data_IF_758179499724
#
_entry.id   IF_758179499724
#
_cell.length_a   1.000
_cell.length_b   1.000
_cell.length_c   1.000
_cell.angle_alpha   90.00
_cell.angle_beta   90.00
_cell.angle_gamma   90.00
#
_symmetry.space_group_name_H-M   'P 1'
#
loop_
_entity.id
_entity.type
_entity.pdbx_description
1 polymer ?
#
# COMPACT_ATOMS: atom_id res chain seq x y z
N UNK A 1 77.16 -13.83 10.76
CA UNK A 1 76.56 -14.05 9.11
C UNK A 1 75.27 -13.12 9.31
N UNK A 2 75.79 -11.84 8.88
CA UNK A 2 74.85 -10.52 9.17
C UNK A 2 73.88 -10.62 8.14
N UNK A 3 72.12 -10.67 7.99
CA UNK A 3 71.37 -10.04 7.43
C UNK A 3 71.47 -8.61 6.38
N UNK A 4 71.28 -9.01 5.29
CA UNK A 4 71.51 -7.71 4.17
C UNK A 4 70.47 -7.18 4.28
N UNK A 5 70.52 -5.27 4.43
CA UNK A 5 69.41 -4.71 4.48
C UNK A 5 68.81 -4.80 2.97
N UNK A 6 67.50 -4.46 3.21
CA UNK A 6 66.96 -4.42 1.41
C UNK A 6 66.59 -2.76 1.11
N UNK A 7 66.95 -1.73 0.52
CA UNK A 7 66.46 -0.55 0.09
C UNK A 7 65.31 -0.15 0.17
N UNK A 8 64.92 1.22 0.82
CA UNK A 8 63.52 1.52 0.95
C UNK A 8 62.75 2.19 -0.24
N UNK A 9 61.45 1.85 -0.85
CA UNK A 9 60.88 2.17 -1.99
C UNK A 9 61.58 3.69 -1.81
N UNK A 10 61.48 4.30 -3.10
CA UNK A 10 61.52 5.98 -3.59
C UNK A 10 60.28 6.31 -3.81
N UNK A 11 59.83 7.66 -2.82
CA UNK A 11 58.52 8.30 -3.08
C UNK A 11 58.09 8.79 -4.45
N UNK A 12 57.05 8.50 -5.49
CA UNK A 12 57.07 9.35 -6.52
C UNK A 12 56.17 10.50 -6.23
N UNK A 13 56.57 11.38 -7.57
CA UNK A 13 56.65 12.97 -7.23
C UNK A 13 55.24 12.92 -6.96
N UNK A 14 54.35 13.95 -6.15
CA UNK A 14 53.36 14.26 -6.13
C UNK A 14 52.71 15.38 -7.14
N UNK A 15 51.29 14.71 -7.33
CA UNK A 15 51.26 15.75 -8.53
C UNK A 15 50.20 16.83 -7.95
N UNK A 16 50.66 17.93 -8.68
CA UNK A 16 49.92 19.44 -8.43
C UNK A 16 48.44 19.37 -8.33
N UNK A 17 47.48 19.50 -8.00
CA UNK A 17 45.69 19.72 -7.69
C UNK A 17 45.76 20.82 -9.32
N UNK A 18 45.07 20.33 -10.45
CA UNK A 18 44.73 21.02 -11.52
C UNK A 18 43.33 21.81 -10.78
N UNK A 19 43.46 23.02 -10.80
CA UNK A 19 41.93 23.74 -10.46
C UNK A 19 40.99 23.30 -11.56
N UNK A 20 40.09 22.40 -11.77
CA UNK A 20 38.73 22.38 -12.40
C UNK A 20 38.06 23.72 -12.43
N UNK A 21 37.65 24.15 -13.82
CA UNK A 21 36.86 25.43 -13.30
C UNK A 21 35.52 24.88 -12.85
N UNK A 22 35.34 25.69 -12.29
CA UNK A 22 33.61 25.53 -11.10
C UNK A 22 32.89 26.13 -12.22
N UNK A 23 32.16 25.24 -13.08
CA UNK A 23 30.73 25.34 -14.06
C UNK A 23 29.31 26.21 -12.91
N UNK A 24 29.55 27.02 -13.19
CA UNK A 24 28.12 27.94 -12.55
C UNK A 24 26.44 27.03 -12.92
N UNK A 25 25.99 26.87 -11.96
CA UNK A 25 24.67 26.12 -12.15
C UNK A 25 24.23 26.65 -12.95
N UNK A 26 23.97 25.94 -14.42
CA UNK A 26 23.43 26.05 -15.23
C UNK A 26 21.75 26.20 -14.28
N UNK A 27 20.75 27.37 -14.51
CA UNK A 27 19.62 27.11 -14.25
C UNK A 27 18.76 26.21 -14.66
N UNK A 28 18.61 25.12 -14.37
CA UNK A 28 17.01 24.19 -14.78
C UNK A 28 16.02 25.07 -15.01
N UNK A 29 15.65 24.90 -16.20
CA UNK A 29 14.02 25.54 -16.77
C UNK A 29 12.95 25.05 -16.44
N UNK A 30 12.63 26.12 -15.06
CA UNK A 30 11.34 25.87 -14.60
C UNK A 30 10.49 25.46 -15.95
N UNK A 31 9.55 24.39 -15.55
CA UNK A 31 8.68 24.37 -16.56
C UNK A 31 7.93 25.04 -16.95
N UNK A 32 7.69 25.67 -17.97
CA UNK A 32 7.02 26.95 -18.74
C UNK A 32 5.57 25.64 -18.59
N UNK A 33 4.56 26.06 -17.91
CA UNK A 33 3.04 26.05 -18.07
C UNK A 33 2.82 26.04 -19.45
N UNK A 34 2.92 25.07 -20.26
CA UNK A 34 2.04 25.18 -21.67
C UNK A 34 0.56 25.03 -20.72
N UNK A 35 0.19 26.48 -21.93
CA UNK A 35 -1.40 27.03 -21.74
C UNK A 35 -2.12 25.19 -22.27
N UNK A 36 -2.99 25.32 -20.72
CA UNK A 36 -4.20 24.74 -21.60
C UNK A 36 -4.86 24.80 -22.44
N UNK A 37 -5.45 23.96 -23.24
CA UNK A 37 -5.80 24.21 -24.37
C UNK A 37 -7.50 25.24 -24.51
N UNK A 38 -7.50 26.18 -24.78
CA UNK A 38 -8.98 27.14 -24.97
C UNK A 38 -10.01 26.16 -25.34
N UNK A 39 -10.55 26.05 -23.97
CA UNK A 39 -11.93 25.06 -24.32
C UNK A 39 -13.00 26.29 -23.88
N UNK A 40 -13.61 26.56 -25.14
CA UNK A 40 -14.32 27.75 -25.96
C UNK A 40 -15.86 27.75 -25.48
N UNK A 41 -15.55 27.56 -24.39
CA UNK A 41 -16.95 27.08 -23.27
C UNK A 41 -17.00 26.92 -21.81
N UNK A 42 -15.97 26.70 -21.36
CA UNK A 42 -15.51 26.40 -19.92
C UNK A 42 -16.29 27.62 -19.07
N UNK A 43 -17.18 26.95 -18.10
CA UNK A 43 -17.78 27.25 -17.44
C UNK A 43 -17.25 27.64 -15.98
N UNK A 44 -17.01 28.24 -14.71
CA UNK A 44 -17.05 28.11 -13.47
C UNK A 44 -17.72 26.81 -12.96
N UNK A 45 -16.90 26.03 -11.93
CA UNK A 45 -17.29 24.53 -11.68
C UNK A 45 -17.42 23.61 -12.53
N UNK A 46 -18.53 22.66 -12.39
CA UNK A 46 -17.95 21.17 -13.24
C UNK A 46 -18.48 21.69 -14.61
N UNK A 47 -17.96 21.28 -15.60
CA UNK A 47 -17.91 21.11 -16.61
C UNK A 47 -17.92 19.66 -17.16
N UNK A 48 -19.27 19.04 -18.25
CA UNK A 48 -19.01 17.75 -18.88
C UNK A 48 -18.44 18.14 -20.36
N UNK A 49 -17.57 17.60 -20.76
CA UNK A 49 -16.96 17.92 -22.19
C UNK A 49 -17.71 16.20 -22.98
N UNK A 50 -17.84 16.37 -24.06
CA UNK A 50 -17.52 15.10 -25.10
C UNK A 50 -15.80 15.04 -26.10
N UNK A 51 -15.22 13.96 -25.36
CA UNK A 51 -13.88 13.77 -26.50
C UNK A 51 -13.22 12.35 -26.62
N UNK A 52 -13.28 12.35 -27.82
CA UNK A 52 -13.29 10.53 -28.15
C UNK A 52 -14.42 9.94 -28.32
N UNK A 53 -15.84 10.24 -28.36
CA UNK A 53 -17.14 9.18 -27.75
C UNK A 53 -17.15 9.19 -26.47
N UNK A 54 -16.49 10.21 -25.63
CA UNK A 54 -16.20 9.33 -24.40
C UNK A 54 -16.69 10.78 -23.38
N UNK A 55 -17.52 10.66 -22.36
CA UNK A 55 -18.26 11.70 -21.23
C UNK A 55 -16.53 12.01 -20.28
N UNK A 56 -15.94 13.20 -20.89
CA UNK A 56 -15.54 13.74 -19.81
C UNK A 56 -15.75 14.90 -18.62
N UNK A 57 -14.68 15.18 -18.05
CA UNK A 57 -15.10 16.45 -17.19
C UNK A 57 -14.16 16.82 -16.48
N UNK A 58 -14.29 18.56 -16.55
CA UNK A 58 -13.54 19.44 -16.08
C UNK A 58 -13.70 20.32 -15.22
N UNK A 59 -13.05 21.21 -14.21
CA UNK A 59 -13.61 21.57 -13.22
C UNK A 59 -13.09 22.96 -13.88
N UNK A 60 -14.11 24.31 -14.03
CA UNK A 60 -13.58 25.29 -13.98
C UNK A 60 -12.98 26.21 -12.87
N UNK A 61 -12.01 26.75 -12.95
CA UNK A 61 -11.11 28.01 -12.00
C UNK A 61 -11.19 29.32 -12.49
N UNK A 62 -10.97 30.82 -11.21
CA UNK A 62 -11.02 31.45 -12.30
C UNK A 62 -9.27 31.78 -11.88
N UNK A 63 -8.42 32.42 -12.89
CA UNK A 63 -7.05 32.83 -12.90
C UNK A 63 -6.91 33.84 -12.11
N UNK A 64 -6.40 34.42 -11.97
CA UNK A 64 -5.52 35.98 -12.09
C UNK A 64 -6.07 36.84 -11.87
N UNK A 65 -6.48 37.07 -13.62
CA UNK A 65 -6.95 37.77 -14.28
C UNK A 65 -8.98 38.17 -14.43
N UNK A 66 -9.44 36.46 -13.82
CA UNK A 66 -10.30 36.67 -13.90
C UNK A 66 -11.36 36.07 -14.94
N UNK A 67 -10.35 35.41 -15.31
CA UNK A 67 -10.64 34.20 -16.70
C UNK A 67 -10.98 33.27 -16.09
N UNK A 68 -12.36 32.15 -16.43
CA UNK A 68 -12.30 30.76 -16.08
C UNK A 68 -11.43 29.67 -17.31
N UNK A 69 -10.28 29.35 -16.35
CA UNK A 69 -9.59 28.22 -16.89
C UNK A 69 -9.72 26.84 -16.41
N UNK A 70 -9.51 25.72 -16.80
CA UNK A 70 -9.34 24.03 -16.64
C UNK A 70 -8.09 23.81 -15.08
N UNK A 71 -9.14 23.83 -14.16
CA UNK A 71 -7.68 23.09 -12.92
C UNK A 71 -7.34 21.94 -13.63
N UNK A 72 -5.95 22.22 -12.96
CA UNK A 72 -4.91 21.15 -13.24
C UNK A 72 -4.27 20.60 -12.10
N UNK A 73 -3.84 19.34 -11.93
CA UNK A 73 -2.91 18.19 -11.07
C UNK A 73 -4.06 18.49 -9.87
N UNK A 74 -3.71 18.06 -8.68
CA UNK A 74 -4.68 17.97 -7.62
C UNK A 74 -5.02 18.81 -7.12
N UNK A 75 -6.67 18.83 -6.55
CA UNK A 75 -7.24 19.98 -6.44
C UNK A 75 -8.69 19.60 -5.44
N UNK A 76 -8.77 20.62 -3.99
CA UNK A 76 -9.66 20.13 -3.16
C UNK A 76 -10.87 21.13 -4.35
N UNK A 77 -12.06 20.12 -3.94
CA UNK A 77 -13.46 21.08 -4.42
C UNK A 77 -14.64 20.63 -3.27
N UNK A 78 -15.23 21.26 -2.65
CA UNK A 78 -16.28 21.24 -1.68
C UNK A 78 -15.80 20.23 -0.33
N UNK A 79 -14.14 20.04 -0.40
CA UNK A 79 -13.63 19.32 0.84
C UNK A 79 -13.60 17.79 0.24
N UNK A 80 -13.47 17.46 -0.86
CA UNK A 80 -13.00 15.95 -1.53
C UNK A 80 -12.13 16.50 -2.71
N UNK A 81 -10.69 15.74 -2.77
CA UNK A 81 -9.55 15.78 -3.37
C UNK A 81 -9.94 14.76 -4.97
N UNK A 82 -10.05 15.72 -5.84
CA UNK A 82 -9.60 15.25 -7.47
C UNK A 82 -8.43 15.61 -7.90
N UNK A 83 -8.13 15.10 -9.13
CA UNK A 83 -7.05 15.36 -9.71
C UNK A 83 -7.46 15.41 -11.10
N UNK A 84 -6.60 16.40 -11.80
CA UNK A 84 -6.67 16.46 -13.76
C UNK A 84 -5.63 16.42 -14.16
N UNK A 85 -5.71 15.85 -15.76
CA UNK A 85 -4.43 16.13 -16.38
C UNK A 85 -4.04 17.41 -16.99
N UNK A 86 -2.56 17.27 -17.44
CA UNK A 86 -2.38 18.79 -18.40
C UNK A 86 -3.39 19.50 -18.98
N UNK A 87 -4.31 18.90 -19.51
CA UNK A 87 -5.42 19.09 -20.70
C UNK A 87 -6.57 19.82 -19.42
N UNK A 88 -6.18 19.90 -18.50
CA UNK A 88 -7.60 19.64 -17.47
C UNK A 88 -8.85 18.77 -17.29
N UNK A 89 -8.77 17.43 -18.22
CA UNK A 89 -9.61 16.75 -17.64
C UNK A 89 -9.43 15.40 -16.48
N UNK A 90 -10.43 15.53 -15.76
CA UNK A 90 -10.23 14.50 -14.59
C UNK A 90 -9.98 13.30 -14.42
N UNK A 91 -8.98 13.20 -13.86
CA UNK A 91 -8.31 11.99 -14.02
C UNK A 91 -9.32 10.69 -12.84
N UNK A 92 -9.16 9.47 -13.01
CA UNK A 92 -9.86 8.27 -12.46
C UNK A 92 -9.11 7.30 -12.34
N UNK A 93 -9.15 6.22 -11.03
CA UNK A 93 -8.43 5.27 -11.57
C UNK A 93 -6.72 5.42 -10.34
N UNK A 94 -5.99 4.36 -10.67
CA UNK A 94 -4.90 4.73 -10.16
C UNK A 94 -3.89 5.96 -10.75
N UNK A 95 -4.15 6.88 -10.11
CA UNK A 95 -3.08 8.19 -10.68
C UNK A 95 -1.72 8.68 -9.77
N UNK A 96 -0.58 8.50 -10.56
CA UNK A 96 0.88 9.33 -9.81
C UNK A 96 0.75 10.31 -9.52
N UNK A 97 0.61 11.24 -8.50
CA UNK A 97 0.84 12.90 -8.67
C UNK A 97 1.94 12.98 -7.17
N UNK A 98 2.80 14.13 -7.92
CA UNK A 98 4.27 14.39 -7.00
C UNK A 98 3.54 15.84 -6.02
N UNK A 99 3.58 15.71 -4.96
CA UNK A 99 3.19 16.75 -3.97
C UNK A 99 3.96 18.03 -4.39
N UNK A 100 3.78 18.77 -3.74
CA UNK A 100 4.89 20.61 -3.48
C UNK A 100 6.30 20.05 -2.90
N UNK A 101 6.52 19.07 -2.12
CA UNK A 101 7.73 18.57 -1.47
C UNK A 101 8.41 17.64 -2.64
N UNK A 102 7.74 17.75 -3.96
CA UNK A 102 8.68 16.88 -4.66
C UNK A 102 8.22 14.99 -4.40
N UNK A 103 7.72 14.40 -3.64
CA UNK A 103 7.08 13.25 -3.14
C UNK A 103 5.91 12.70 -4.45
N UNK A 104 6.51 11.66 -5.06
CA UNK A 104 5.78 11.02 -5.96
C UNK A 104 4.72 9.65 -5.26
N UNK A 105 3.96 9.93 -4.93
CA UNK A 105 2.85 8.60 -4.86
C UNK A 105 2.13 8.47 -5.79
N UNK A 106 1.34 7.18 -5.79
CA UNK A 106 -0.15 6.38 -6.52
C UNK A 106 -0.96 6.64 -5.48
N UNK A 107 -2.03 6.99 -6.08
CA UNK A 107 -3.44 7.57 -5.45
C UNK A 107 -4.38 6.85 -6.26
N UNK A 108 -5.67 6.39 -5.59
CA UNK A 108 -6.65 6.22 -6.70
C UNK A 108 -7.91 7.27 -6.23
N UNK A 109 -8.81 7.41 -7.29
CA UNK A 109 -9.88 8.29 -7.85
C UNK A 109 -10.85 7.62 -8.13
N UNK A 110 -12.27 7.31 -7.46
CA UNK A 110 -13.34 6.38 -7.67
C UNK A 110 -13.18 6.52 -9.15
N UNK A 111 -13.73 5.20 -9.57
CA UNK A 111 -14.10 4.84 -11.47
C UNK A 111 -15.11 5.20 -11.52
N UNK A 112 -16.17 4.63 -10.62
CA UNK A 112 -17.75 4.36 -10.92
C UNK A 112 -18.59 5.78 -10.41
N UNK A 113 -19.41 5.79 -10.93
CA UNK A 113 -20.45 6.97 -11.23
C UNK A 113 -21.10 7.83 -12.98
N UNK A 114 -21.59 8.52 -12.62
CA UNK A 114 -22.15 8.92 -14.06
C UNK A 114 -21.62 11.00 -13.96
N UNK A 115 -21.89 11.54 -12.78
CA UNK A 115 -20.90 13.28 -12.44
C UNK A 115 -20.90 13.65 -11.41
N UNK A 116 -19.38 14.20 -11.51
CA UNK A 116 -18.88 14.01 -10.17
C UNK A 116 -19.02 14.92 -9.25
N UNK A 117 -20.38 15.88 -9.78
CA UNK A 117 -21.07 16.56 -8.72
C UNK A 117 -21.89 16.35 -8.23
N UNK A 118 -22.69 15.04 -8.34
CA UNK A 118 -23.59 15.00 -7.67
C UNK A 118 -23.63 12.77 -7.03
N UNK A 119 -22.08 12.47 -7.85
CA UNK A 119 -21.66 11.28 -6.95
C UNK A 119 -19.87 11.62 -6.72
N UNK A 120 -19.65 10.07 -6.04
CA UNK A 120 -18.23 9.97 -6.12
C UNK A 120 -16.99 9.61 -7.28
N UNK A 121 -17.77 10.01 -8.11
CA UNK A 121 -16.92 9.83 -9.76
C UNK A 121 -15.47 10.93 -9.52
N UNK A 122 -14.30 10.39 -9.70
CA UNK A 122 -13.07 10.90 -9.95
C UNK A 122 -12.90 11.33 -8.53
N UNK A 123 -13.86 11.63 -6.98
CA UNK A 123 -13.14 11.46 -5.70
C UNK A 123 -12.07 10.41 -5.45
N UNK A 124 -10.94 11.40 -4.51
CA UNK A 124 -9.68 10.46 -4.33
C UNK A 124 -9.95 9.46 -3.26
N UNK A 125 -10.20 7.92 -3.04
CA UNK A 125 -10.44 7.16 -2.15
C UNK A 125 -9.30 6.29 -1.66
N UNK A 126 -9.87 5.85 -0.06
CA UNK A 126 -8.80 5.08 0.66
C UNK A 126 -9.43 3.76 1.17
N UNK A 127 -8.99 2.81 1.37
CA UNK A 127 -9.20 1.37 1.55
C UNK A 127 -8.52 0.37 1.31
N UNK A 128 -9.48 -0.22 0.31
CA UNK A 128 -9.45 -1.32 -0.30
C UNK A 128 -10.07 -0.75 -1.75
N UNK A 129 -8.78 -0.52 -2.84
CA UNK A 129 -9.37 0.04 -4.40
C UNK A 129 -8.99 -0.99 -4.83
N UNK A 130 -9.73 -1.58 -5.84
CA UNK A 130 -9.52 -2.81 -7.19
C UNK A 130 -8.43 -3.43 -6.16
N UNK A 131 -8.47 -3.80 -5.26
CA UNK A 131 -7.76 -4.91 -4.43
C UNK A 131 -6.20 -4.57 -3.86
N UNK A 132 -6.07 -3.55 -3.83
CA UNK A 132 -4.87 -2.49 -3.05
C UNK A 132 -5.36 -1.99 -2.46
N UNK A 133 -4.41 -1.48 -1.37
CA UNK A 133 -4.35 -0.91 -0.07
C UNK A 133 -4.40 0.59 -0.53
N UNK A 134 -4.77 1.49 -0.18
CA UNK A 134 -4.65 3.25 0.23
C UNK A 134 -4.92 4.06 1.18
N UNK A 135 -3.86 4.42 1.66
CA UNK A 135 -3.68 5.39 2.80
C UNK A 135 -3.10 7.01 2.77
N UNK A 136 -3.54 7.49 2.34
CA UNK A 136 -4.02 7.74 0.74
C UNK A 136 -3.46 7.57 -0.41
N UNK A 137 -1.86 7.04 -0.12
CA UNK A 137 -1.25 6.70 -0.99
C UNK A 137 -1.11 5.22 -1.14
N UNK A 138 -1.07 4.52 -1.74
CA UNK A 138 -0.49 3.36 -2.21
C UNK A 138 0.11 2.63 -1.03
N UNK A 139 -0.19 1.85 -0.75
CA UNK A 139 1.00 1.08 0.50
C UNK A 139 1.08 -0.02 -0.25
N UNK A 140 2.35 -0.62 0.30
CA UNK A 140 3.10 -1.64 -0.12
C UNK A 140 3.96 -2.06 1.00
N UNK A 141 3.81 -4.01 1.06
CA UNK A 141 5.06 -4.69 2.09
C UNK A 141 4.75 -4.47 3.77
N UNK A 142 3.18 -3.72 4.46
CA UNK A 142 3.07 -2.72 5.09
C UNK A 142 2.10 -3.29 5.86
N UNK A 143 1.60 -3.22 7.28
CA UNK A 143 0.58 -3.47 7.89
C UNK A 143 -0.12 -1.93 7.86
N UNK A 144 -1.30 -1.70 7.65
CA UNK A 144 -1.94 -0.34 7.31
C UNK A 144 -3.02 -0.06 8.26
N UNK A 145 -3.28 1.23 9.40
CA UNK A 145 -4.49 1.23 9.64
C UNK A 145 -5.38 2.69 8.99
N UNK A 146 -6.58 2.43 8.57
CA UNK A 146 -7.23 3.44 8.24
C UNK A 146 -8.14 4.03 9.06
N UNK A 147 -8.25 5.22 8.95
CA UNK A 147 -9.22 5.94 9.82
C UNK A 147 -10.56 6.47 9.42
N UNK A 148 -11.54 5.83 8.68
CA UNK A 148 -12.57 6.38 7.68
C UNK A 148 -13.78 7.42 8.04
N UNK A 149 -14.04 8.36 7.66
CA UNK A 149 -14.74 9.76 7.99
C UNK A 149 -16.35 9.36 8.61
N UNK A 150 -16.72 7.91 8.74
CA UNK A 150 -17.83 7.58 9.59
C UNK A 150 -17.28 7.60 10.72
N UNK A 151 -16.05 7.18 11.47
CA UNK A 151 -15.02 7.12 12.18
C UNK A 151 -14.74 5.26 12.41
N UNK A 152 -15.03 4.54 11.51
CA UNK A 152 -14.60 3.70 11.84
C UNK A 152 -12.93 3.17 11.70
N UNK A 153 -12.61 2.17 12.01
CA UNK A 153 -10.82 1.87 12.01
C UNK A 153 -10.51 0.76 11.49
N UNK A 154 -9.80 0.36 10.24
CA UNK A 154 -9.69 -0.61 9.96
C UNK A 154 -8.07 -0.86 9.40
N UNK A 155 -7.59 -2.40 9.97
CA UNK A 155 -6.14 -2.75 9.61
C UNK A 155 -6.15 -3.70 8.19
N UNK A 156 -5.39 -3.41 7.48
CA UNK A 156 -5.52 -3.82 6.17
C UNK A 156 -3.45 -4.68 6.10
N UNK A 157 -3.29 -5.64 5.59
CA UNK A 157 -1.88 -5.93 5.06
C UNK A 157 -1.78 -5.49 3.13
N UNK A 158 -0.86 -4.61 3.15
CA UNK A 158 -0.57 -4.55 1.77
C UNK A 158 0.64 -5.02 1.73
N UNK A 159 0.62 -6.38 0.57
CA UNK A 159 2.20 -7.42 -0.18
C UNK A 159 2.96 -6.44 -0.56
N UNK A 160 3.76 -6.72 -1.54
CA UNK A 160 4.91 -6.32 -2.03
C UNK A 160 4.02 -5.45 -3.41
N UNK A 161 3.43 -5.58 -4.20
CA UNK A 161 2.67 -5.58 -5.31
C UNK A 161 1.77 -3.96 -4.57
N UNK A 162 1.34 -4.19 -3.96
CA UNK A 162 0.20 -3.46 -3.31
C UNK A 162 -0.95 -4.19 -2.73
N UNK A 163 -1.24 -4.99 -3.02
CA UNK A 163 -2.97 -5.96 -2.94
C UNK A 163 -2.96 -6.28 -1.10
N UNK A 164 -3.99 -5.91 -0.74
CA UNK A 164 -4.59 -6.62 0.48
C UNK A 164 -4.51 -8.08 0.54
N UNK A 165 -4.27 -8.47 1.40
CA UNK A 165 -3.98 -9.52 1.64
C UNK A 165 -5.33 -10.13 2.61
N UNK A 166 -5.84 -11.24 2.18
CA UNK A 166 -7.68 -11.76 2.87
C UNK A 166 -7.31 -13.31 2.62
N UNK A 167 -8.21 -13.59 3.85
CA UNK A 167 -8.62 -15.35 4.12
C UNK A 167 -7.12 -15.98 4.74
N UNK A 168 -6.47 -15.48 4.98
CA UNK A 168 -4.93 -15.89 5.34
C UNK A 168 -4.49 -14.85 6.74
N UNK A 169 -3.05 -15.79 7.04
CA UNK A 169 -2.13 -14.98 8.47
C UNK A 169 -1.23 -14.25 7.82
N UNK A 170 -0.82 -13.31 8.03
CA UNK A 170 0.32 -12.40 7.72
C UNK A 170 1.13 -12.07 8.83
N UNK A 171 2.33 -12.90 8.92
CA UNK A 171 3.53 -12.61 9.86
C UNK A 171 3.90 -10.94 9.64
N UNK A 172 4.10 -10.53 10.52
CA UNK A 172 4.64 -8.83 10.38
C UNK A 172 5.43 -9.12 11.78
N UNK A 173 6.68 -8.52 11.60
CA UNK A 173 7.69 -8.85 12.64
C UNK A 173 7.96 -10.11 13.23
N UNK A 174 7.38 -9.96 14.54
CA UNK A 174 7.56 -11.33 15.39
C UNK A 174 5.58 -11.79 15.96
N UNK A 175 5.15 -11.33 15.28
CA UNK A 175 3.60 -11.57 15.51
C UNK A 175 3.07 -12.09 14.10
N UNK A 176 2.26 -12.97 14.05
CA UNK A 176 1.14 -13.16 13.29
C UNK A 176 -0.58 -12.48 13.27
N UNK A 177 -0.91 -11.95 12.46
CA UNK A 177 -2.39 -11.32 12.37
C UNK A 177 -2.97 -12.10 11.63
N UNK A 178 -4.13 -12.50 11.50
CA UNK A 178 -5.52 -13.10 10.89
C UNK A 178 -6.22 -12.00 10.17
N UNK A 179 -6.08 -12.29 8.83
CA UNK A 179 -7.27 -11.43 7.84
C UNK A 179 -8.47 -11.61 6.94
N UNK A 180 -9.24 -11.08 7.31
CA UNK A 180 -10.90 -11.86 7.09
C UNK A 180 -11.29 -11.80 5.70
N UNK A 181 -12.33 -12.17 5.20
CA UNK A 181 -12.64 -12.40 3.95
C UNK A 181 -12.70 -10.99 3.50
N UNK A 182 -12.64 -10.21 3.96
CA UNK A 182 -13.04 -8.84 3.29
C UNK A 182 -11.19 -7.91 3.44
N UNK A 183 -10.55 -8.21 3.97
CA UNK A 183 -9.34 -8.16 3.98
C UNK A 183 -8.44 -7.53 4.97
N UNK A 184 -9.97 -6.79 5.99
CA UNK A 184 -9.69 -6.37 7.22
C UNK A 184 -8.77 -7.77 8.57
N UNK A 185 -7.78 -7.06 9.34
CA UNK A 185 -7.49 -7.79 10.49
C UNK A 185 -9.01 -8.10 11.55
N UNK A 186 -8.45 -9.40 11.61
CA UNK A 186 -9.96 -10.18 12.56
C UNK A 186 -9.33 -9.29 14.33
N UNK A 187 -9.94 -8.54 15.01
CA UNK A 187 -9.40 -8.27 15.80
C UNK A 187 -10.24 -9.76 17.09
N UNK A 188 -11.32 -9.77 16.60
CA UNK A 188 -12.12 -10.75 17.79
C UNK A 188 -11.36 -11.65 17.96
N UNK A 189 -10.96 -11.96 19.32
CA UNK A 189 -10.12 -13.21 20.37
C UNK A 189 -11.17 -14.84 20.11
N UNK A 190 -9.87 -15.63 20.49
CA UNK A 190 -11.04 -17.09 20.50
C UNK A 190 -10.53 -17.55 18.98
N UNK A 191 -11.66 -18.69 18.84
CA UNK A 191 -11.52 -19.35 17.51
C UNK A 191 -12.45 -18.62 16.51
N UNK A 192 -11.62 -18.16 15.11
CA UNK A 192 -11.72 -17.31 13.89
C UNK A 192 -11.35 -18.62 13.08
N UNK A 193 -12.86 -18.34 11.58
CA UNK A 193 -12.76 -19.38 11.01
C UNK A 193 -12.41 -17.87 9.62
N UNK A 194 -11.67 -18.65 8.17
CA UNK A 194 -11.52 -17.55 6.94
C UNK A 194 -11.87 -19.09 5.69
N UNK A 195 -11.97 -18.08 4.84
CA UNK A 195 -12.21 -19.31 3.42
C UNK A 195 -11.93 -18.62 2.61
N UNK A 196 -10.92 -19.77 2.45
CA UNK A 196 -9.84 -19.24 0.91
C UNK A 196 -10.81 -19.43 -0.48
N UNK A 197 -9.73 -19.12 -1.66
CA UNK A 197 -10.44 -18.49 -2.91
C UNK A 197 -10.38 -20.19 -3.55
N UNK A 198 -10.17 -21.15 -2.58
CA UNK A 198 -10.45 -22.57 -3.31
C UNK A 198 -11.71 -23.35 -2.50
N UNK A 199 -12.88 -22.31 -1.42
CA UNK A 199 -13.64 -22.65 -0.81
C UNK A 199 -13.77 -23.56 0.34
N UNK A 200 -11.47 -23.33 0.80
CA UNK A 200 -11.64 -24.73 2.17
C UNK A 200 -12.10 -23.33 3.26
N UNK A 201 -12.15 -23.65 4.14
CA UNK A 201 -12.23 -23.40 5.71
C UNK A 201 -11.25 -23.50 6.39
N UNK A 202 -10.26 -22.74 6.91
CA UNK A 202 -9.26 -22.50 7.57
C UNK A 202 -9.91 -21.96 9.12
N UNK A 203 -9.22 -22.19 10.25
CA UNK A 203 -9.43 -22.18 11.62
C UNK A 203 -8.59 -21.75 12.03
N UNK A 204 -8.18 -20.52 13.50
CA UNK A 204 -7.48 -20.28 13.85
C UNK A 204 -7.43 -20.19 15.11
N UNK A 205 -6.68 -19.67 15.97
CA UNK A 205 -7.06 -19.19 17.78
C UNK A 205 -6.45 -17.93 17.86
N UNK A 206 -6.92 -16.60 18.03
CA UNK A 206 -6.56 -15.26 18.60
C UNK A 206 -6.59 -15.15 19.69
N UNK A 207 -5.13 -14.67 20.36
CA UNK A 207 -5.19 -14.57 21.99
C UNK A 207 -5.92 -13.51 22.38
N UNK A 208 -6.25 -13.22 23.55
CA UNK A 208 -7.41 -12.47 23.90
C UNK A 208 -6.65 -11.16 24.42
N UNK A 209 -5.42 -11.17 24.56
CA UNK A 209 -4.59 -9.87 25.00
C UNK A 209 -3.96 -8.79 24.11
N UNK A 210 -4.60 -9.59 22.69
CA UNK A 210 -3.89 -8.63 21.74
C UNK A 210 -4.06 -9.15 19.88
N UNK A 211 -4.79 -9.92 20.18
CA UNK A 211 -5.64 -10.59 18.62
C UNK A 211 -4.54 -11.15 17.73
N UNK A 212 -3.52 -11.68 18.12
CA UNK A 212 -2.68 -12.22 17.41
C UNK A 212 -2.92 -13.82 17.38
N UNK A 213 -2.47 -14.16 16.30
CA UNK A 213 -2.70 -15.72 15.69
C UNK A 213 -1.84 -16.38 16.87
N UNK A 214 -2.57 -17.41 17.54
CA UNK A 214 -1.79 -18.11 18.46
C UNK A 214 -0.92 -19.26 17.53
N UNK A 215 0.64 -19.58 17.43
CA UNK A 215 1.26 -20.57 16.81
C UNK A 215 1.53 -21.86 17.78
N UNK A 216 0.69 -21.80 18.52
CA UNK A 216 0.89 -22.96 19.82
C UNK A 216 1.51 -22.34 20.85
N UNK A 217 2.06 -23.31 22.47
CA UNK A 217 2.03 -22.59 23.35
C UNK A 217 3.12 -24.22 23.91
N UNK A 218 3.51 -24.80 23.60
CA UNK A 218 4.15 -26.05 23.46
C UNK A 218 5.54 -25.85 22.55
N UNK A 219 6.00 -27.03 22.99
CA UNK A 219 7.50 -27.16 21.82
C UNK A 219 6.48 -27.68 21.00
N UNK A 220 7.36 -27.14 19.58
CA UNK A 220 6.97 -27.72 17.92
C UNK A 220 7.70 -28.98 17.93
N UNK A 221 7.18 -29.64 16.91
CA UNK A 221 7.20 -31.05 16.34
C UNK A 221 7.51 -31.12 14.93
N UNK A 222 8.45 -31.55 14.21
CA UNK A 222 8.89 -31.83 12.72
C UNK A 222 7.85 -33.06 12.56
N UNK A 223 6.88 -32.30 11.24
CA UNK A 223 5.94 -33.19 10.72
C UNK A 223 5.94 -33.28 8.85
N UNK A 224 6.58 -34.24 8.26
CA UNK A 224 6.90 -33.85 7.28
C UNK A 224 7.63 -32.54 6.86
N UNK A 225 7.33 -32.13 5.83
CA UNK A 225 8.37 -30.39 5.51
C UNK A 225 7.37 -29.05 6.42
N UNK A 226 6.31 -29.66 7.35
CA UNK A 226 6.01 -28.58 7.76
C UNK A 226 6.36 -29.06 9.57
N UNK A 227 6.34 -27.85 10.16
CA UNK A 227 6.43 -27.70 11.59
C UNK A 227 5.24 -27.62 12.66
N UNK A 228 4.75 -28.12 13.65
CA UNK A 228 3.85 -28.68 14.41
C UNK A 228 4.65 -28.23 15.75
N UNK A 229 2.84 -27.66 16.68
CA UNK A 229 2.93 -26.71 17.92
C UNK A 229 1.52 -27.79 18.54
N UNK A 230 1.44 -28.00 19.70
CA UNK A 230 0.77 -27.90 20.68
C UNK A 230 -0.09 -26.37 21.42
N UNK A 231 -1.54 -26.60 20.92
CA UNK A 231 -2.32 -25.35 21.62
C UNK A 231 -2.86 -25.87 22.85
N UNK A 232 -2.89 -24.94 24.06
CA UNK A 232 -4.13 -25.44 24.82
C UNK A 232 -5.03 -24.59 25.16
N UNK A 233 -6.23 -24.51 24.97
CA UNK A 233 -7.19 -23.52 25.02
C UNK A 233 -7.97 -24.00 26.41
N UNK A 234 -8.20 -24.17 27.80
CA UNK A 234 -8.89 -24.32 28.61
C UNK A 234 -8.10 -25.80 29.18
N UNK A 235 -8.76 -26.44 28.68
CA UNK A 235 -8.81 -28.17 29.27
C UNK A 235 -8.52 -29.07 28.15
N UNK A 236 -8.39 -28.29 26.65
CA UNK A 236 -8.68 -28.99 25.42
C UNK A 236 -7.06 -28.77 24.76
N UNK A 237 -6.63 -29.79 23.49
CA UNK A 237 -5.45 -29.35 23.21
C UNK A 237 -5.70 -29.71 21.66
N UNK A 238 -5.21 -28.21 20.79
CA UNK A 238 -4.92 -28.29 19.30
C UNK A 238 -3.86 -28.58 19.04
N UNK A 239 -3.80 -29.18 17.94
CA UNK A 239 -2.40 -28.98 17.15
C UNK A 239 -2.54 -27.95 16.09
N UNK A 240 -2.07 -27.13 15.88
CA UNK A 240 -1.60 -25.92 14.83
C UNK A 240 -0.08 -26.51 13.76
N UNK A 241 -0.45 -25.59 13.11
CA UNK A 241 1.00 -25.16 12.14
C UNK A 241 1.42 -24.41 12.91
N UNK A 242 2.84 -24.35 12.81
CA UNK A 242 3.73 -23.42 13.89
C UNK A 242 3.86 -22.28 13.58
N UNK A 243 3.93 -22.37 12.27
CA UNK A 243 4.28 -21.18 11.04
C UNK A 243 2.90 -19.87 10.72
N UNK A 244 1.57 -20.84 10.75
CA UNK A 244 0.78 -20.09 10.30
C UNK A 244 -0.09 -19.36 11.57
N UNK A 245 -0.79 -21.12 12.46
CA UNK A 245 -1.13 -20.84 13.75
C UNK A 245 -2.15 -21.55 12.77
N UNK A 246 -2.57 -22.36 12.16
CA UNK A 246 -4.00 -22.82 11.53
C UNK A 246 -4.29 -24.42 12.33
N UNK A 247 -5.14 -24.45 12.83
CA UNK A 247 -6.20 -25.39 13.11
C UNK A 247 -5.47 -26.66 12.70
N UNK A 248 -5.17 -28.20 12.79
CA UNK A 248 -4.93 -29.05 12.07
C UNK A 248 -5.92 -30.16 12.60
N UNK A 249 -6.93 -30.54 11.24
CA UNK A 249 -8.11 -31.36 11.40
C UNK A 249 -7.31 -33.03 11.02
N UNK A 250 -8.34 -34.16 11.76
CA UNK A 250 -8.34 -35.34 11.11
C UNK A 250 -7.06 -35.97 11.61
N UNK A 251 -6.33 -37.29 11.22
CA UNK A 251 -5.33 -38.02 11.34
C UNK A 251 -4.19 -37.49 11.34
N UNK A 252 -3.65 -36.97 12.47
CA UNK A 252 -2.41 -36.25 12.56
C UNK A 252 -1.12 -37.04 13.38
N UNK A 253 0.03 -37.42 12.41
CA UNK A 253 0.87 -38.10 13.14
C UNK A 253 2.41 -37.00 14.29
N UNK A 254 2.31 -37.10 15.25
CA UNK A 254 3.49 -35.84 15.87
C UNK A 254 4.13 -37.38 16.29
N UNK A 255 5.49 -37.53 16.59
CA UNK A 255 6.59 -38.09 16.87
C UNK A 255 6.46 -39.64 16.42
N UNK A 256 6.04 -40.24 17.39
CA UNK A 256 5.36 -41.60 17.00
C UNK A 256 4.51 -41.85 17.57
N UNK A 257 3.26 -40.89 18.12
CA UNK A 257 1.92 -41.21 18.56
C UNK A 257 1.35 -40.49 17.04
N UNK A 258 -0.25 -41.38 16.91
CA UNK A 258 -1.37 -40.80 16.08
C UNK A 258 -2.66 -40.15 16.78
N UNK A 259 -2.72 -39.03 16.35
CA UNK A 259 -3.94 -37.44 17.21
C UNK A 259 -4.92 -37.59 16.00
N UNK A 260 -6.11 -37.31 16.81
CA UNK A 260 -7.35 -37.09 15.99
C UNK A 260 -8.00 -35.72 16.70
#
# INVERSE_FOLDING_TARGET
VTPSETPAPTEAPTATPTVTPTETPSETPTPSATPAPEVSNLKEGWNSVEKDGKKQFQYGVLDENNKVVAATGPIEIDGVDYAFDENGYMLTGEVELTDEDGKTGIYYFETEGEDPAKDELGSRQQGICEGKVFAPELKKNELVTIKFEDGSVDDYYADEEGYAVWSTTQKVGDVTYLFGNDGTRVKEAGFQTVVDENNVTHTYYLNAEDSTVSLGNHNAYQQGDRTVSWLTVGSNWYLVDAETGELLSGWQKVDTAIYY
#
